data_IF_770929251587
#
_entry.id   IF_770929251587
#
_cell.length_a   1.000
_cell.length_b   1.000
_cell.length_c   1.000
_cell.angle_alpha   90.00
_cell.angle_beta   90.00
_cell.angle_gamma   90.00
#
_symmetry.space_group_name_H-M   'P 1'
#
loop_
_entity.id
_entity.type
_entity.pdbx_description
1 polymer ?
#
# COMPACT_ATOMS: atom_id res chain seq x y z
N UNK A 1 -9.04 2.77 -35.88
CA UNK A 1 -8.01 1.65 -35.94
C UNK A 1 -6.81 2.58 -36.25
N UNK A 2 -7.05 3.39 -37.40
CA UNK A 2 -5.73 4.60 -37.47
C UNK A 2 -5.28 5.72 -36.47
N UNK A 3 -6.15 6.27 -35.49
CA UNK A 3 -5.88 7.35 -34.69
C UNK A 3 -4.88 6.54 -33.17
N UNK A 4 -5.17 5.05 -32.82
CA UNK A 4 -4.66 4.40 -32.23
C UNK A 4 -3.83 3.80 -31.68
N UNK A 5 -3.51 3.43 -33.24
CA UNK A 5 -1.99 3.20 -33.77
C UNK A 5 -0.52 4.27 -34.40
N UNK A 6 -1.48 5.52 -34.27
CA UNK A 6 -0.41 6.48 -33.97
C UNK A 6 -0.09 6.67 -32.72
N UNK A 7 -0.74 6.63 -31.73
CA UNK A 7 -0.44 6.66 -30.81
C UNK A 7 0.60 5.49 -29.84
N UNK A 8 0.54 4.86 -30.53
CA UNK A 8 1.03 3.35 -29.73
C UNK A 8 2.53 3.31 -30.83
N UNK A 9 2.67 4.09 -31.78
CA UNK A 9 3.94 4.39 -32.50
C UNK A 9 5.34 4.89 -31.47
N UNK A 10 5.23 6.36 -30.92
CA UNK A 10 6.12 6.75 -30.25
C UNK A 10 6.15 5.75 -29.26
N UNK A 11 5.02 5.36 -27.72
CA UNK A 11 5.65 3.85 -27.10
C UNK A 11 6.23 2.95 -27.68
N UNK A 12 5.77 2.03 -28.46
CA UNK A 12 6.59 0.99 -29.10
C UNK A 12 8.13 2.10 -29.75
N UNK A 13 8.45 2.67 -29.93
CA UNK A 13 9.79 3.10 -30.55
C UNK A 13 10.46 3.54 -28.78
N UNK A 14 10.31 4.55 -28.21
CA UNK A 14 10.53 4.58 -26.09
C UNK A 14 10.75 3.03 -25.66
N UNK A 15 9.71 1.74 -25.53
CA UNK A 15 10.41 0.44 -25.59
C UNK A 15 11.80 -0.25 -26.22
N UNK A 16 11.21 0.27 -28.03
CA UNK A 16 12.53 -0.26 -28.17
C UNK A 16 14.35 0.55 -27.69
N UNK A 17 13.90 1.50 -27.83
CA UNK A 17 14.95 2.79 -27.39
C UNK A 17 15.74 1.91 -25.87
N UNK A 18 14.46 1.74 -25.00
CA UNK A 18 15.00 1.47 -23.71
C UNK A 18 15.63 -0.26 -23.60
N UNK A 19 15.03 -0.89 -24.39
CA UNK A 19 15.52 -2.43 -24.57
C UNK A 19 16.58 -2.34 -25.28
N UNK A 20 16.93 -1.27 -25.96
CA UNK A 20 18.51 -1.71 -26.68
C UNK A 20 19.69 -0.70 -25.52
N UNK A 21 19.18 0.24 -25.06
CA UNK A 21 19.87 0.88 -23.85
C UNK A 21 20.27 -0.01 -23.21
N UNK A 22 19.45 -0.93 -22.15
CA UNK A 22 19.76 -2.44 -21.39
C UNK A 22 20.59 -3.29 -22.12
N UNK A 23 20.47 -3.54 -23.63
CA UNK A 23 21.37 -3.94 -24.23
C UNK A 23 22.78 -3.79 -24.60
N UNK A 24 23.48 -2.61 -24.23
CA UNK A 24 24.66 -1.50 -24.70
C UNK A 24 24.93 -1.59 -22.98
N UNK A 25 23.99 -1.53 -21.84
CA UNK A 25 24.67 -1.18 -21.09
C UNK A 25 24.23 -2.32 -20.04
N UNK A 26 24.63 -3.85 -20.23
CA UNK A 26 24.15 -4.81 -19.72
C UNK A 26 24.83 -5.26 -18.20
N UNK A 27 25.85 -4.98 -18.18
CA UNK A 27 26.78 -5.07 -17.05
C UNK A 27 26.42 -4.17 -15.86
N UNK A 28 26.30 -2.89 -16.01
CA UNK A 28 25.46 -2.05 -15.13
C UNK A 28 24.25 -2.39 -14.85
N UNK A 29 23.51 -2.92 -15.73
CA UNK A 29 21.87 -3.27 -15.93
C UNK A 29 22.07 -3.98 -14.75
N UNK A 30 22.38 -5.12 -15.11
CA UNK A 30 23.03 -6.45 -14.33
C UNK A 30 23.27 -6.44 -12.60
N UNK A 31 24.19 -5.20 -13.08
CA UNK A 31 24.97 -5.30 -11.27
C UNK A 31 23.63 -4.37 -10.49
N UNK A 32 22.92 -3.84 -11.30
CA UNK A 32 21.87 -2.59 -10.60
C UNK A 32 20.99 -3.37 -9.95
N UNK A 33 20.42 -4.58 -11.03
CA UNK A 33 19.29 -5.92 -10.70
C UNK A 33 19.56 -6.55 -9.50
N UNK A 34 20.61 -6.71 -9.47
CA UNK A 34 21.19 -7.49 -8.31
C UNK A 34 21.31 -6.94 -6.95
N UNK A 35 21.37 -5.91 -7.16
CA UNK A 35 22.06 -4.94 -5.58
C UNK A 35 20.30 -4.95 -5.61
N UNK A 36 18.98 -4.25 -6.33
CA UNK A 36 18.09 -4.77 -6.15
C UNK A 36 17.72 -5.75 -5.65
N UNK A 37 17.81 -6.92 -6.00
CA UNK A 37 17.10 -8.24 -5.87
C UNK A 37 17.52 -8.55 -4.42
N UNK A 38 19.08 -8.35 -3.98
CA UNK A 38 19.38 -8.28 -3.01
C UNK A 38 18.79 -7.64 -1.67
N UNK A 39 18.46 -5.97 -2.01
CA UNK A 39 17.41 -5.28 -1.28
C UNK A 39 16.88 -5.90 -0.71
N UNK A 40 15.54 -6.69 -1.86
CA UNK A 40 14.30 -7.58 -1.88
C UNK A 40 14.46 -8.15 -0.77
N UNK A 41 15.63 -9.31 -1.03
CA UNK A 41 15.41 -10.76 -0.26
C UNK A 41 15.65 -10.26 0.95
N UNK A 42 16.91 -9.16 1.23
CA UNK A 42 17.86 -9.34 2.61
C UNK A 42 16.75 -8.44 3.51
N UNK A 43 15.89 -7.49 3.08
CA UNK A 43 15.77 -6.24 3.83
C UNK A 43 14.06 -6.36 4.00
N UNK A 44 13.25 -6.22 2.67
CA UNK A 44 11.85 -5.95 2.18
C UNK A 44 11.23 -7.19 2.21
N UNK A 45 11.48 -8.68 2.06
CA UNK A 45 10.42 -9.42 2.53
C UNK A 45 10.39 -9.98 3.88
N UNK A 46 11.95 -9.90 4.60
CA UNK A 46 11.82 -10.69 5.90
C UNK A 46 11.12 -9.38 6.79
N UNK A 47 10.94 -8.09 6.63
CA UNK A 47 10.52 -7.15 7.17
C UNK A 47 9.17 -6.67 7.34
N UNK A 48 8.83 -6.89 6.09
CA UNK A 48 7.16 -6.77 5.45
C UNK A 48 6.40 -7.76 5.52
N UNK A 49 6.66 -9.07 4.74
CA UNK A 49 5.91 -10.16 4.68
C UNK A 49 5.06 -10.66 6.25
N UNK A 50 5.85 -10.83 7.04
CA UNK A 50 5.45 -10.98 8.51
C UNK A 50 4.05 -10.24 9.01
N UNK A 51 4.40 -8.62 8.99
CA UNK A 51 3.37 -7.98 8.98
C UNK A 51 2.52 -7.61 8.19
N UNK A 52 2.70 -7.29 6.84
CA UNK A 52 1.50 -7.61 6.10
C UNK A 52 0.51 -8.86 6.07
N UNK A 53 1.05 -10.03 6.20
CA UNK A 53 0.41 -11.03 6.57
C UNK A 53 -0.83 -10.93 7.71
N UNK A 54 -0.07 -10.49 8.87
CA UNK A 54 -0.88 -10.36 10.01
C UNK A 54 -1.67 -9.06 9.99
N UNK A 55 -1.65 -8.68 9.01
CA UNK A 55 -2.78 -7.30 8.74
C UNK A 55 -3.53 -7.70 7.88
N UNK A 56 -3.47 -8.33 6.55
CA UNK A 56 -4.36 -9.60 6.24
C UNK A 56 -5.78 -9.98 6.90
N UNK A 57 -4.90 -10.84 7.81
CA UNK A 57 -5.09 -11.60 8.79
C UNK A 57 -6.28 -11.00 9.00
N UNK A 58 -5.81 -10.02 10.11
CA UNK A 58 -6.53 -9.08 11.14
C UNK A 58 -7.73 -8.72 10.12
N UNK A 59 -7.75 -7.95 8.68
CA UNK A 59 -8.73 -7.71 8.01
C UNK A 59 -9.70 -8.12 7.58
N UNK A 60 -9.17 -9.69 6.72
CA UNK A 60 -10.24 -10.84 6.93
C UNK A 60 -10.61 -12.09 7.18
N UNK A 61 -10.66 -11.54 8.92
CA UNK A 61 -11.44 -12.32 10.30
C UNK A 61 -12.10 -11.66 10.93
N UNK A 62 -12.92 -12.09 11.78
CA UNK A 62 -14.00 -11.66 12.70
C UNK A 62 -12.90 -10.35 13.82
N UNK A 63 -11.49 -10.81 13.92
CA UNK A 63 -10.82 -9.47 14.66
C UNK A 63 -11.21 -7.86 13.54
N UNK A 64 -10.87 -7.92 12.31
CA UNK A 64 -11.40 -6.92 11.34
C UNK A 64 -12.95 -6.15 11.56
N UNK A 65 -13.74 -7.43 11.40
CA UNK A 65 -15.60 -6.88 12.09
C UNK A 65 -14.81 -6.33 13.19
N UNK A 66 -14.29 -6.49 14.54
CA UNK A 66 -14.96 -6.30 15.87
C UNK A 66 -13.49 -4.51 15.40
N UNK A 67 -12.48 -4.61 14.86
CA UNK A 67 -11.63 -3.39 14.88
C UNK A 67 -12.53 -2.15 13.82
N UNK A 68 -13.45 -2.61 12.74
CA UNK A 68 -14.29 -1.98 12.15
C UNK A 68 -15.12 -1.06 12.89
N UNK A 69 -16.15 -1.81 13.62
CA UNK A 69 -16.91 -1.40 15.00
C UNK A 69 -16.18 0.01 16.17
N UNK A 70 -15.22 -0.74 16.32
CA UNK A 70 -13.86 0.25 17.47
C UNK A 70 -14.10 1.89 16.70
N UNK A 71 -13.73 1.61 15.18
CA UNK A 71 -13.32 2.65 14.21
C UNK A 71 -14.49 3.43 13.08
N UNK A 72 -15.40 3.18 13.91
CA UNK A 72 -16.77 3.55 13.22
C UNK A 72 -17.00 5.01 13.05
N UNK A 73 -16.68 5.81 14.19
CA UNK A 73 -17.12 7.01 14.68
C UNK A 73 -15.62 7.71 13.74
N UNK A 74 -14.21 7.18 13.43
CA UNK A 74 -12.91 8.13 12.56
C UNK A 74 -13.51 8.16 10.92
N UNK A 75 -14.02 6.53 11.22
CA UNK A 75 -13.97 6.07 9.49
C UNK A 75 -15.43 7.15 9.11
N UNK A 76 -16.84 7.22 9.61
CA UNK A 76 -17.54 8.15 9.23
C UNK A 76 -17.54 9.62 9.09
N UNK A 77 -16.21 9.97 10.09
CA UNK A 77 -15.87 11.43 9.75
C UNK A 77 -15.31 11.20 8.69
N UNK A 78 -14.28 10.84 8.22
CA UNK A 78 -13.56 10.67 6.91
C UNK A 78 -14.76 9.75 5.28
N UNK A 79 -15.98 10.01 5.70
CA UNK A 79 -16.86 9.73 4.82
C UNK A 79 -16.48 7.51 4.54
N UNK A 80 -15.88 7.33 5.16
CA UNK A 80 -15.05 6.07 4.61
C UNK A 80 -16.42 4.90 5.34
N UNK A 81 -16.40 3.66 4.49
CA UNK A 81 -17.23 2.93 5.20
C UNK A 81 -16.50 1.98 6.07
N UNK A 82 -16.78 1.80 7.72
CA UNK A 82 -16.47 0.93 8.74
C UNK A 82 -15.63 0.34 8.45
N UNK A 83 -15.49 -0.56 7.46
CA UNK A 83 -14.23 -1.66 7.05
C UNK A 83 -13.15 -1.41 6.35
N UNK A 84 -12.98 0.02 6.08
CA UNK A 84 -11.79 0.93 5.60
C UNK A 84 -10.76 1.25 6.83
N UNK A 85 -11.55 1.26 8.02
CA UNK A 85 -11.00 1.93 9.02
C UNK A 85 -9.58 1.31 9.42
N UNK A 86 -9.68 -0.25 9.47
CA UNK A 86 -8.75 -1.46 9.49
C UNK A 86 -7.41 -0.73 8.77
N UNK A 87 -7.95 -1.17 7.09
CA UNK A 87 -6.75 -0.74 6.26
C UNK A 87 -6.01 0.80 6.71
N UNK A 88 -7.07 1.93 6.93
CA UNK A 88 -5.90 3.07 7.19
C UNK A 88 -5.43 3.15 8.44
N UNK A 89 -5.80 2.33 9.87
CA UNK A 89 -5.31 2.44 10.95
C UNK A 89 -3.69 1.27 10.25
N UNK A 90 -3.79 0.43 9.91
CA UNK A 90 -2.75 -0.67 9.53
C UNK A 90 -1.79 0.33 8.51
N UNK A 91 -2.38 1.25 6.97
CA UNK A 91 -1.66 1.62 6.50
C UNK A 91 -0.44 3.20 7.24
N UNK A 92 -0.95 3.60 8.30
CA UNK A 92 -0.20 4.33 9.17
C UNK A 92 0.57 3.78 10.07
N UNK A 93 0.42 2.70 10.36
CA UNK A 93 1.45 1.71 11.15
C UNK A 93 2.43 0.90 10.23
N UNK A 94 1.70 0.44 9.22
CA UNK A 94 3.07 -0.42 8.38
C UNK A 94 4.27 0.58 7.33
N UNK A 95 2.68 1.68 7.14
CA UNK A 95 3.46 2.80 5.58
C UNK A 95 3.15 1.97 4.88
N UNK A 96 4.01 2.59 3.40
CA UNK A 96 3.39 1.87 2.18
C UNK A 96 5.11 0.40 2.67
N UNK A 97 4.29 -1.10 1.54
CA UNK A 97 3.19 -0.79 0.78
C UNK A 97 1.82 -1.13 1.52
N UNK A 98 1.50 -1.28 2.94
CA UNK A 98 0.78 -1.47 3.22
C UNK A 98 -0.36 -1.19 3.42
N UNK A 99 -0.69 0.22 3.52
CA UNK A 99 -1.84 0.97 3.23
C UNK A 99 -2.44 0.89 1.71
N UNK A 100 -1.61 0.65 0.58
CA UNK A 100 -1.64 0.54 -0.84
C UNK A 100 -2.49 -0.55 -0.88
N UNK A 101 -1.97 -1.81 -0.59
CA UNK A 101 -1.78 -3.48 -0.24
C UNK A 101 -3.31 -3.41 0.66
N UNK A 102 -3.63 -2.62 1.09
CA UNK A 102 -5.06 -2.98 2.12
C UNK A 102 -6.59 -2.40 1.39
N UNK A 103 -5.81 -0.93 0.69
CA UNK A 103 -7.11 -0.55 -0.06
C UNK A 103 -7.02 -1.41 -1.06
N UNK A 104 -5.87 -1.76 -1.88
CA UNK A 104 -6.78 -2.38 -3.45
C UNK A 104 -7.32 -3.71 -2.95
N UNK A 105 -6.96 -4.65 -1.49
CA UNK A 105 -7.78 -5.96 -1.07
C UNK A 105 -9.37 -5.23 -0.70
N UNK A 106 -9.58 -4.31 -0.30
CA UNK A 106 -10.88 -3.68 -0.22
C UNK A 106 -11.49 -3.75 -1.87
N UNK A 107 -10.82 -2.76 -2.42
CA UNK A 107 -11.80 -2.71 -3.72
C UNK A 107 -11.60 -3.79 -4.50
N UNK A 108 -10.85 -4.90 -4.26
CA UNK A 108 -11.11 -6.07 -5.43
C UNK A 108 -11.86 -7.25 -4.54
N UNK A 109 -12.28 -6.80 -3.39
CA UNK A 109 -13.49 -7.54 -2.82
C UNK A 109 -14.52 -6.56 -3.04
N UNK A 110 -14.39 -5.37 -3.43
CA UNK A 110 -15.70 -4.88 -3.59
C UNK A 110 -16.49 -4.14 -2.21
N UNK A 111 -15.60 -3.87 -1.40
CA UNK A 111 -15.87 -3.19 -0.39
C UNK A 111 -15.76 -1.46 -0.51
N UNK A 112 -14.55 -1.49 -1.23
CA UNK A 112 -14.84 0.30 -1.71
C UNK A 112 -14.84 0.43 -3.18
N UNK A 113 -15.69 1.57 -3.95
CA UNK A 113 -15.58 1.89 -5.04
C UNK A 113 -14.13 2.42 -5.38
N UNK A 114 -13.85 2.56 -7.05
CA UNK A 114 -12.60 3.21 -7.32
C UNK A 114 -12.18 4.38 -6.68
N UNK A 115 -12.97 4.80 -6.64
CA UNK A 115 -12.93 6.70 -6.59
C UNK A 115 -12.46 6.83 -4.81
N UNK A 116 -13.07 5.67 -3.89
CA UNK A 116 -12.90 6.07 -2.76
C UNK A 116 -11.46 5.37 -2.58
N UNK A 117 -10.98 4.51 -3.09
CA UNK A 117 -9.95 3.70 -3.30
C UNK A 117 -8.70 4.91 -3.61
N UNK A 118 -8.78 5.52 -4.92
CA UNK A 118 -8.40 6.27 -5.12
C UNK A 118 -7.94 7.78 -3.82
N UNK A 119 -8.93 7.94 -3.53
CA UNK A 119 -8.96 8.64 -2.41
C UNK A 119 -8.20 8.39 -1.14
N UNK A 120 -8.35 7.39 -0.78
CA UNK A 120 -7.51 6.64 0.15
C UNK A 120 -6.03 6.27 0.14
N UNK A 121 -5.26 5.93 -1.11
CA UNK A 121 -4.24 5.97 -1.65
C UNK A 121 -3.61 7.35 -1.44
N UNK A 122 -4.34 8.93 -1.77
CA UNK A 122 -3.70 10.03 -1.22
C UNK A 122 -3.43 10.29 0.29
N UNK A 123 -3.51 9.52 1.13
CA UNK A 123 -3.70 9.51 2.77
C UNK A 123 -3.14 8.54 3.51
N UNK A 124 -2.97 7.33 2.41
CA UNK A 124 -2.81 6.34 3.35
C UNK A 124 -1.42 5.26 2.62
N UNK A 125 -1.00 5.67 2.39
CA UNK A 125 0.72 5.78 1.44
C UNK A 125 1.72 6.47 2.05
N UNK A 126 2.12 6.01 2.94
CA UNK A 126 2.79 7.17 4.03
C UNK A 126 4.13 6.58 4.72
N UNK A 127 5.29 7.19 5.07
CA UNK A 127 6.05 6.59 5.93
C UNK A 127 5.12 5.73 7.15
N UNK A 128 5.78 3.96 7.27
CA UNK A 128 5.44 4.08 8.69
C UNK A 128 5.78 3.73 9.94
N UNK A 129 5.58 3.60 10.98
CA UNK A 129 6.05 3.94 12.08
C UNK A 129 7.46 3.71 12.09
N UNK A 130 7.62 1.69 11.50
CA UNK A 130 8.94 1.62 11.98
C UNK A 130 9.98 2.30 11.36
N UNK A 131 9.80 2.95 9.35
CA UNK A 131 10.96 3.74 9.38
C UNK A 131 11.19 5.43 9.99
N UNK A 132 9.62 5.94 9.73
CA UNK A 132 10.12 7.29 10.69
C UNK A 132 10.76 7.15 11.87
N UNK A 133 10.21 6.61 13.11
CA UNK A 133 10.69 6.34 14.47
C UNK A 133 12.06 5.75 14.21
N UNK A 134 12.57 4.24 13.57
CA UNK A 134 13.51 4.16 13.50
C UNK A 134 14.63 4.50 12.13
N UNK A 135 14.61 4.39 10.89
CA UNK A 135 15.52 4.69 10.24
C UNK A 135 15.64 6.24 9.93
N UNK A 136 14.92 7.29 10.08
CA UNK A 136 14.93 8.27 10.17
C UNK A 136 15.17 8.89 11.68
N UNK A 137 14.35 8.77 12.82
CA UNK A 137 14.23 9.15 13.77
C UNK A 137 15.80 8.59 15.07
N UNK A 138 15.88 7.33 14.92
CA UNK A 138 17.13 6.89 15.18
C UNK A 138 18.33 7.00 14.25
N UNK A 139 18.12 6.08 13.32
CA UNK A 139 19.46 5.95 12.49
C UNK A 139 20.10 7.12 12.21
N UNK A 140 19.17 8.03 11.44
CA UNK A 140 19.57 9.47 10.79
C UNK A 140 19.88 10.69 11.34
N UNK A 141 18.61 10.54 12.24
CA UNK A 141 18.66 12.41 12.93
C UNK A 141 19.37 12.12 14.47
N UNK A 142 19.31 10.95 14.96
CA UNK A 142 20.65 10.00 16.22
C UNK A 142 19.29 10.68 17.23
N UNK A 143 17.93 10.85 17.23
CA UNK A 143 17.17 11.54 18.16
C UNK A 143 15.59 10.39 18.25
N UNK A 144 15.43 9.46 19.05
CA UNK A 144 13.96 9.05 18.95
C UNK A 144 12.92 10.08 19.35
N UNK A 145 13.51 11.06 20.03
CA UNK A 145 12.34 12.34 19.97
C UNK A 145 11.93 12.67 18.76
N UNK A 146 12.74 13.18 17.84
CA UNK A 146 13.14 13.60 16.95
C UNK A 146 12.08 12.61 15.86
N UNK A 147 11.62 11.52 16.06
CA UNK A 147 11.52 10.06 15.39
C UNK A 147 9.46 10.55 15.79
N UNK A 148 9.46 10.81 17.00
CA UNK A 148 7.93 10.31 17.60
C UNK A 148 7.38 11.84 16.61
N UNK A 149 7.93 13.08 17.04
CA UNK A 149 7.34 14.13 16.45
C UNK A 149 7.50 14.19 14.65
N UNK A 150 8.32 13.60 13.87
CA UNK A 150 7.85 13.26 12.56
C UNK A 150 6.59 12.13 12.41
N UNK A 151 6.62 11.50 13.21
CA UNK A 151 5.64 10.68 12.94
C UNK A 151 4.07 11.46 13.46
N UNK A 152 4.06 12.24 14.45
CA UNK A 152 3.11 12.84 14.75
C UNK A 152 2.63 13.60 13.76
N UNK A 153 3.41 14.54 12.77
CA UNK A 153 3.88 15.59 11.96
C UNK A 153 3.03 14.53 10.47
N UNK A 154 3.63 13.28 10.38
CA UNK A 154 3.16 12.62 9.62
C UNK A 154 1.55 12.02 9.47
N UNK A 155 1.41 11.62 10.76
CA UNK A 155 -0.23 11.40 11.26
C UNK A 155 -0.88 12.15 10.47
N UNK A 156 -0.70 13.77 11.01
CA UNK A 156 -1.38 14.29 11.52
C UNK A 156 -1.60 15.27 9.76
N UNK A 157 -1.25 15.04 8.96
CA UNK A 157 -0.85 15.91 7.91
C UNK A 157 -1.42 14.70 6.95
N UNK A 158 -1.84 12.88 7.17
CA UNK A 158 -2.09 12.06 6.43
C UNK A 158 -3.81 12.38 7.05
N UNK A 159 -4.20 12.24 8.13
CA UNK A 159 -5.47 13.10 8.55
C UNK A 159 -6.05 14.31 7.91
N UNK A 160 -5.26 15.60 7.93
CA UNK A 160 -5.44 17.01 7.13
C UNK A 160 -5.94 16.35 6.01
N UNK A 161 -5.00 15.51 4.97
CA UNK A 161 -5.18 15.47 3.43
C UNK A 161 -6.51 14.40 3.31
N UNK A 162 -7.15 13.46 4.61
CA UNK A 162 -7.90 12.74 4.36
C UNK A 162 -9.40 13.35 4.55
N UNK A 163 -9.46 14.74 5.47
CA UNK A 163 -10.06 15.73 5.85
C UNK A 163 -10.56 16.60 4.55
N UNK A 164 -9.24 16.92 3.93
CA UNK A 164 -9.46 18.05 2.94
C UNK A 164 -10.63 17.14 1.47
N UNK A 165 -9.81 16.23 1.64
CA UNK A 165 -10.46 15.33 0.40
C UNK A 165 -11.86 15.12 0.42
N UNK A 166 -12.65 15.12 1.87
CA UNK A 166 -14.15 15.06 1.90
C UNK A 166 -14.82 15.71 1.30
N UNK A 167 -14.94 16.68 0.59
CA UNK A 167 -16.13 17.35 -0.13
C UNK A 167 -15.81 17.57 -0.98
N UNK A 168 -14.76 16.18 -2.03
CA UNK A 168 -14.51 16.00 -3.14
C UNK A 168 -14.94 14.79 -3.11
N UNK A 169 -15.47 13.71 -2.20
CA UNK A 169 -16.13 12.51 -2.53
C UNK A 169 -17.46 12.54 -2.87
N UNK A 170 -18.08 11.74 -3.51
CA UNK A 170 -19.18 11.35 -3.93
C UNK A 170 -19.59 10.88 -2.05
N UNK A 171 -20.57 10.78 -1.49
CA UNK A 171 -20.95 10.20 -0.67
C UNK A 171 -20.87 8.73 -0.66
N UNK A 172 -20.04 7.40 0.21
CA UNK A 172 -19.72 6.26 -0.50
C UNK A 172 -21.04 5.85 -1.04
N UNK A 173 -20.96 5.52 -1.94
CA UNK A 173 -22.57 4.92 -2.96
C UNK A 173 -22.45 3.43 -2.02
N UNK A 174 -23.54 3.35 -1.22
CA UNK A 174 -24.14 2.74 -0.77
C UNK A 174 -24.73 1.23 -1.53
N UNK A 175 -23.40 0.79 -1.75
CA UNK A 175 -23.67 -0.42 -2.57
C UNK A 175 -23.43 -1.30 -1.16
N UNK A 176 -24.63 -1.46 -0.53
CA UNK A 176 -24.51 -2.47 0.86
C UNK A 176 -24.19 -3.78 0.18
N UNK A 177 -23.02 -3.88 -0.42
CA UNK A 177 -22.36 -5.53 -0.77
C UNK A 177 -22.12 -5.68 0.91
N UNK A 178 -22.99 -7.24 0.87
CA UNK A 178 -22.87 -7.54 2.28
C UNK A 178 -21.58 -8.02 2.80
N UNK A 179 -20.77 -7.58 3.29
CA UNK A 179 -19.49 -7.70 4.15
C UNK A 179 -19.54 -9.81 3.65
N UNK A 180 -18.10 -9.12 2.68
CA UNK A 180 -18.45 -10.93 2.72
C UNK A 180 -18.06 -11.59 3.88
N UNK A 181 -18.49 -12.77 4.30
CA UNK A 181 -18.28 -13.25 5.29
C UNK A 181 -16.80 -13.61 6.02
N UNK A 182 -16.38 -13.16 7.39
CA UNK A 182 -15.39 -12.93 7.79
C UNK A 182 -14.84 -14.67 7.57
N UNK A 183 -13.82 -14.66 7.08
CA UNK A 183 -12.68 -16.19 7.14
C UNK A 183 -12.51 -16.80 8.08
N UNK A 184 -12.58 -18.21 8.65
CA UNK A 184 -12.00 -18.46 9.48
C UNK A 184 -10.17 -18.83 9.48
N UNK A 185 -10.01 -19.00 10.73
CA UNK A 185 -8.54 -18.47 11.07
C UNK A 185 -7.71 -19.61 9.92
N UNK A 186 -7.98 -20.73 9.71
CA UNK A 186 -7.19 -21.67 8.73
C UNK A 186 -7.68 -21.15 7.31
N UNK A 187 -8.68 -20.76 6.62
CA UNK A 187 -8.92 -20.02 5.35
C UNK A 187 -7.98 -18.61 5.22
N UNK A 188 -7.77 -17.96 6.42
CA UNK A 188 -7.42 -16.79 6.57
C UNK A 188 -5.67 -16.45 6.37
N UNK A 189 -5.33 -17.69 6.94
CA UNK A 189 -3.47 -17.46 6.82
C UNK A 189 -3.17 -18.09 5.64
N UNK A 190 -3.53 -18.97 4.68
CA UNK A 190 -3.26 -19.06 3.43
C UNK A 190 -3.68 -17.73 2.45
N UNK A 191 -5.00 -17.58 2.85
CA UNK A 191 -5.07 -15.77 1.91
C UNK A 191 -4.66 -14.94 2.18
N UNK A 192 -3.81 -14.83 3.42
CA UNK A 192 -3.13 -13.56 3.69
C UNK A 192 -1.66 -13.95 3.22
N UNK A 193 -1.49 -15.26 3.10
CA UNK A 193 0.41 -15.70 2.92
C UNK A 193 0.07 -15.39 0.87
N UNK A 194 -0.68 -15.66 0.54
CA UNK A 194 -0.81 -15.73 -0.93
C UNK A 194 -0.83 -13.86 -1.40
N UNK A 195 -1.52 -12.78 -0.46
CA UNK A 195 -2.25 -11.72 -0.99
C UNK A 195 -0.72 -11.01 -0.69
N UNK A 196 -0.12 -11.16 0.81
CA UNK A 196 1.28 -10.65 0.87
C UNK A 196 2.66 -10.86 0.12
N UNK A 197 2.59 -12.15 -0.52
CA UNK A 197 3.63 -12.78 -1.31
C UNK A 197 3.47 -12.00 -2.59
N UNK A 198 2.23 -11.75 -3.58
CA UNK A 198 1.94 -11.25 -4.17
C UNK A 198 2.39 -9.63 -4.16
N UNK A 199 1.95 -9.37 -3.41
CA UNK A 199 2.08 -7.84 -3.45
C UNK A 199 3.76 -7.35 -2.93
N UNK A 200 4.09 -8.53 -2.33
CA UNK A 200 6.00 -7.71 -2.19
C UNK A 200 6.67 -8.29 -3.34
N UNK A 201 5.61 -9.84 -4.24
CA UNK A 201 6.90 -9.77 -5.74
C UNK A 201 6.55 -8.49 -6.31
N UNK A 202 5.15 -7.95 -6.44
CA UNK A 202 5.11 -6.72 -7.49
C UNK A 202 6.20 -5.79 -6.87
N UNK A 203 6.42 -5.13 -5.67
CA UNK A 203 7.16 -4.62 -5.03
C UNK A 203 8.49 -4.94 -5.25
N UNK A 204 9.24 -6.02 -5.30
CA UNK A 204 10.35 -6.10 -5.24
C UNK A 204 10.75 -6.16 -6.99
N UNK A 205 9.77 -6.46 -8.02
CA UNK A 205 10.06 -6.68 -9.08
C UNK A 205 10.45 -4.83 -9.28
N UNK A 206 9.53 -4.00 -8.96
CA UNK A 206 9.81 -2.74 -9.13
C UNK A 206 10.87 -1.90 -8.55
N UNK A 207 11.61 -2.41 -7.31
CA UNK A 207 12.91 -2.49 -6.88
C UNK A 207 13.84 -2.88 -7.52
N UNK A 208 13.34 -4.10 -8.18
CA UNK A 208 14.83 -4.49 -9.26
C UNK A 208 14.71 -3.77 -10.42
N UNK A 209 13.95 -3.27 -11.05
CA UNK A 209 13.76 -2.07 -12.13
C UNK A 209 14.39 -0.86 -12.48
N UNK A 210 14.31 -0.16 -10.92
CA UNK A 210 14.82 0.68 -10.44
C UNK A 210 15.88 1.10 -9.92
N UNK A 211 17.20 -0.14 -9.70
CA UNK A 211 18.05 -0.44 -9.01
C UNK A 211 19.40 -0.25 -10.64
#
# INVERSE_FOLDING_TARGET
MKKENQKALPLLALLLAAAAILLVFAAPARAGAKAGLALAENTVLPSLLPLLMLFLMIQNTRAGVLLSRALTLPAKALRLPPQAAGALLFGQIGGYPTGAVLTGELLDRGVIDRATARRMLCFNVCGGVGFICTAVGTAVLHSGTAGWLLLTANILANLTVAAVTVPLSDPPAAKEVPPAPPLSAGEALPAAAKGAMESLLHLSACIILFS
#
